data_IF_091449905802
#
_entry.id   IF_091449905802
#
_cell.length_a   1.000
_cell.length_b   1.000
_cell.length_c   1.000
_cell.angle_alpha   90.00
_cell.angle_beta   90.00
_cell.angle_gamma   90.00
#
_symmetry.space_group_name_H-M   'P 1'
#
loop_
_entity.id
_entity.type
_entity.pdbx_description
1 polymer ?
#
# COMPACT_ATOMS: atom_id res chain seq x y z
N UNK A 1 -22.50 12.86 -1.21
CA UNK A 1 -21.18 11.88 -1.13
C UNK A 1 -21.45 10.88 -1.30
N UNK A 2 -20.28 9.79 -1.06
CA UNK A 2 -20.61 8.44 -1.01
C UNK A 2 -20.14 7.95 0.11
N UNK A 3 -19.49 8.90 1.43
CA UNK A 3 -18.83 8.58 2.63
C UNK A 3 -19.52 8.51 3.66
N UNK A 4 -19.14 7.69 4.53
CA UNK A 4 -19.77 7.54 5.70
C UNK A 4 -19.69 8.45 6.85
N UNK A 5 -20.31 9.33 7.52
CA UNK A 5 -20.41 9.90 8.91
C UNK A 5 -19.54 9.43 9.76
N UNK A 6 -19.66 8.12 10.38
CA UNK A 6 -19.82 7.69 11.22
C UNK A 6 -19.13 6.53 10.79
N UNK A 7 -17.93 5.57 10.74
CA UNK A 7 -17.43 4.31 10.55
C UNK A 7 -17.40 3.64 11.43
N UNK A 8 -17.99 3.58 12.48
CA UNK A 8 -17.90 2.96 13.92
C UNK A 8 -18.69 2.07 14.27
N UNK A 9 -19.97 2.40 13.35
CA UNK A 9 -21.25 1.48 12.94
C UNK A 9 -21.00 0.17 12.24
N UNK A 10 -19.62 -0.19 11.25
CA UNK A 10 -19.47 -1.24 10.80
C UNK A 10 -18.39 -1.71 11.69
N UNK A 11 -18.35 -1.43 13.07
CA UNK A 11 -16.92 -2.75 13.74
C UNK A 11 -18.21 -4.11 14.45
N UNK A 12 -18.04 -4.96 13.52
CA UNK A 12 -18.70 -5.83 13.82
C UNK A 12 -18.11 -6.94 14.17
N UNK A 13 -17.64 -7.96 14.97
CA UNK A 13 -17.29 -9.08 15.19
C UNK A 13 -17.74 -10.17 14.21
N UNK A 14 -19.21 -10.44 13.46
CA UNK A 14 -19.32 -11.32 12.92
C UNK A 14 -19.00 -10.95 11.20
N UNK A 15 -18.33 -9.68 10.87
CA UNK A 15 -18.20 -9.01 9.75
C UNK A 15 -17.26 -10.53 8.70
N UNK A 16 -17.40 -11.43 8.83
CA UNK A 16 -16.54 -12.47 8.29
C UNK A 16 -17.22 -13.36 8.00
N UNK A 17 -18.58 -13.77 8.28
CA UNK A 17 -19.36 -14.66 8.21
C UNK A 17 -20.42 -14.43 6.52
N UNK A 18 -20.34 -15.17 5.72
CA UNK A 18 -20.88 -15.55 4.45
C UNK A 18 -20.00 -14.33 3.29
N UNK A 19 -19.03 -13.80 3.93
CA UNK A 19 -18.07 -12.44 3.12
C UNK A 19 -17.39 -13.61 1.93
N UNK A 20 -17.02 -13.14 1.00
CA UNK A 20 -16.41 -13.79 -0.19
C UNK A 20 -15.61 -13.26 -0.87
N UNK A 21 -14.14 -13.70 -0.24
CA UNK A 21 -12.46 -13.21 -0.59
C UNK A 21 -11.84 -13.34 -1.21
N UNK A 22 -11.46 -12.86 -2.49
CA UNK A 22 -10.51 -13.30 -2.86
C UNK A 22 -9.20 -13.26 -2.10
N UNK A 23 -8.25 -14.51 -2.58
CA UNK A 23 -6.71 -14.23 -2.11
C UNK A 23 -5.92 -13.85 -3.17
N UNK A 24 -4.96 -12.73 -2.91
CA UNK A 24 -4.42 -12.13 -4.00
C UNK A 24 -2.75 -12.71 -3.70
N UNK A 25 -2.80 -13.82 -4.99
CA UNK A 25 -1.67 -14.56 -4.81
C UNK A 25 -0.25 -14.11 -4.89
N UNK A 26 -0.15 -13.59 -6.18
CA UNK A 26 0.93 -12.30 -6.89
C UNK A 26 2.10 -12.23 -5.99
N UNK A 27 2.25 -11.85 -4.00
CA UNK A 27 3.05 -11.91 -3.72
C UNK A 27 3.59 -12.86 -3.19
N UNK A 28 2.57 -13.93 -3.44
CA UNK A 28 3.43 -15.19 -2.72
C UNK A 28 4.27 -15.97 -3.22
N UNK A 29 5.14 -17.20 -2.89
CA UNK A 29 6.26 -17.66 -3.03
C UNK A 29 7.57 -17.39 -3.02
N UNK A 30 7.73 -15.56 -2.37
CA UNK A 30 8.56 -15.11 -2.39
C UNK A 30 9.15 -15.70 -1.03
N UNK A 31 8.77 -15.90 -0.47
CA UNK A 31 9.33 -16.15 1.36
C UNK A 31 8.65 -16.27 1.91
N UNK A 32 9.02 -18.08 2.04
CA UNK A 32 8.45 -18.87 2.95
C UNK A 32 7.55 -18.88 4.30
N UNK A 33 8.38 -17.94 4.95
CA UNK A 33 7.62 -17.90 6.11
C UNK A 33 6.37 -16.65 6.07
N UNK A 34 6.68 -16.09 5.20
CA UNK A 34 5.36 -14.97 5.31
C UNK A 34 4.46 -15.94 4.86
N UNK A 35 4.54 -16.78 3.69
CA UNK A 35 3.95 -17.68 2.81
C UNK A 35 2.66 -18.37 3.95
N UNK A 36 4.11 -19.24 4.79
CA UNK A 36 3.47 -19.96 5.85
C UNK A 36 2.38 -19.06 6.71
N UNK A 37 2.86 -18.45 7.23
CA UNK A 37 1.59 -17.60 8.32
C UNK A 37 0.62 -16.65 7.63
N UNK A 38 0.49 -15.89 6.20
CA UNK A 38 0.06 -16.18 5.64
C UNK A 38 -1.11 -17.17 5.33
N UNK A 39 -1.07 -18.45 4.78
CA UNK A 39 -1.86 -19.21 5.06
C UNK A 39 -2.21 -19.71 5.90
N UNK A 40 -1.43 -19.43 7.48
CA UNK A 40 -2.20 -20.23 8.20
C UNK A 40 -3.76 -18.88 8.82
N UNK A 41 -3.38 -17.75 8.57
CA UNK A 41 -4.66 -17.04 8.89
C UNK A 41 -5.78 -16.86 7.58
N UNK A 42 -5.56 -17.29 6.32
CA UNK A 42 -6.45 -17.69 5.28
C UNK A 42 -7.07 -18.80 5.80
N UNK A 43 -6.55 -20.02 6.58
CA UNK A 43 -7.65 -20.96 7.10
C UNK A 43 -8.16 -20.22 8.48
N UNK A 44 -7.67 -19.16 9.43
CA UNK A 44 -8.30 -19.04 10.25
C UNK A 44 -9.93 -17.84 9.59
N UNK A 45 -9.05 -17.30 8.15
CA UNK A 45 -10.71 -16.40 7.79
C UNK A 45 -12.00 -17.43 7.54
N UNK A 46 -11.31 -18.74 6.82
CA UNK A 46 -12.66 -19.63 6.76
C UNK A 46 -13.15 -20.18 7.61
N UNK A 47 -12.30 -20.72 8.88
CA UNK A 47 -13.09 -20.52 10.33
C UNK A 47 -13.74 -19.58 10.55
N UNK A 48 -13.68 -18.61 9.85
CA UNK A 48 -14.48 -17.65 10.76
C UNK A 48 -16.21 -17.18 9.99
N UNK A 49 -16.21 -17.88 8.95
CA UNK A 49 -17.28 -18.63 7.87
C UNK A 49 -16.97 -17.64 6.52
N UNK A 50 -15.97 -17.10 6.19
CA UNK A 50 -15.72 -16.17 4.99
C UNK A 50 -15.69 -17.55 3.83
N UNK A 51 -15.84 -17.55 2.41
CA UNK A 51 -15.49 -18.12 1.27
C UNK A 51 -14.47 -17.58 0.71
N UNK A 52 -13.04 -18.93 0.77
CA UNK A 52 -12.24 -18.04 -0.07
C UNK A 52 -11.85 -18.52 -1.01
N UNK A 53 -11.22 -17.47 -2.15
CA UNK A 53 -10.99 -17.76 -3.93
C UNK A 53 -9.78 -17.66 -3.93
N UNK A 54 -8.98 -18.32 -5.15
CA UNK A 54 -7.81 -17.69 -5.28
C UNK A 54 -8.22 -16.89 -6.77
N UNK A 55 -7.30 -16.13 -6.61
CA UNK A 55 -6.91 -14.76 -7.72
C UNK A 55 -5.60 -15.13 -8.60
N UNK A 56 -6.18 -15.92 -9.72
CA UNK A 56 -5.09 -15.74 -10.72
C UNK A 56 -4.23 -15.02 -11.10
N UNK A 57 -4.89 -13.99 -11.88
CA UNK A 57 -4.35 -12.63 -12.24
C UNK A 57 -5.04 -11.46 -11.83
N UNK A 58 -5.17 -10.66 -11.04
CA UNK A 58 -5.54 -8.96 -10.68
C UNK A 58 -5.21 -8.31 -11.22
N UNK A 59 -4.10 -8.00 -11.99
CA UNK A 59 -4.03 -7.31 -13.02
C UNK A 59 -3.20 -8.36 -14.36
N UNK A 60 -4.06 -7.58 -15.33
CA UNK A 60 -3.49 -8.38 -16.57
C UNK A 60 -2.36 -7.60 -17.64
N UNK A 61 -2.96 -6.42 -17.69
CA UNK A 61 -2.44 -5.58 -18.66
C UNK A 61 -1.16 -4.54 -17.92
N UNK A 62 -0.02 -5.21 -19.10
CA UNK A 62 1.12 -4.27 -18.90
C UNK A 62 1.02 -2.59 -19.28
N UNK A 63 1.17 -1.39 -17.99
CA UNK A 63 1.39 -0.25 -18.13
C UNK A 63 2.74 0.27 -18.35
N UNK A 64 3.41 -0.10 -18.46
CA UNK A 64 4.90 -0.29 -18.54
C UNK A 64 5.29 1.11 -17.08
N UNK A 65 5.77 1.91 -17.63
CA UNK A 65 6.29 3.11 -16.86
C UNK A 65 5.54 4.35 -16.28
N UNK A 66 4.19 3.92 -16.75
CA UNK A 66 3.10 4.91 -16.62
C UNK A 66 2.81 5.01 -14.98
N UNK A 67 2.58 4.32 -14.11
CA UNK A 67 2.44 4.31 -12.98
C UNK A 67 3.24 5.26 -12.04
N UNK A 68 4.97 4.64 -12.49
CA UNK A 68 6.08 5.94 -12.00
C UNK A 68 5.92 7.09 -12.29
N UNK A 69 5.41 7.15 -13.80
CA UNK A 69 5.26 8.66 -14.49
C UNK A 69 3.94 9.56 -13.51
N UNK A 70 3.18 9.00 -13.54
CA UNK A 70 2.11 9.53 -12.58
C UNK A 70 2.51 9.55 -11.12
N UNK A 71 3.12 9.11 -10.37
CA UNK A 71 3.38 9.33 -9.06
C UNK A 71 4.26 10.65 -9.08
N UNK A 72 5.24 10.91 -10.11
CA UNK A 72 5.97 11.67 -10.33
C UNK A 72 5.72 13.00 -10.34
N UNK A 73 4.72 13.24 -11.35
CA UNK A 73 4.32 14.37 -11.66
C UNK A 73 3.23 14.78 -10.41
N UNK A 74 2.28 14.19 -9.78
CA UNK A 74 2.02 13.92 -8.75
C UNK A 74 2.77 14.56 -7.27
N UNK A 75 3.83 13.84 -6.97
CA UNK A 75 4.91 14.44 -6.23
C UNK A 75 5.25 15.47 -6.43
N UNK A 76 5.81 16.03 -7.17
CA UNK A 76 5.97 17.29 -7.77
C UNK A 76 4.89 18.39 -7.56
N UNK A 77 3.76 18.42 -8.07
CA UNK A 77 2.56 19.08 -7.47
C UNK A 77 1.91 19.06 -6.50
N UNK A 78 2.31 18.29 -5.05
CA UNK A 78 1.73 17.71 -4.14
C UNK A 78 2.34 18.29 -3.26
N UNK A 79 4.11 18.42 -3.98
CA UNK A 79 4.89 19.02 -2.53
C UNK A 79 4.86 20.42 -2.82
N UNK A 80 5.10 21.23 -4.25
CA UNK A 80 4.43 22.46 -4.27
C UNK A 80 3.24 22.89 -3.78
N UNK A 81 2.57 22.01 -3.66
CA UNK A 81 1.24 22.82 -3.25
C UNK A 81 1.51 22.72 -1.47
N UNK A 82 1.97 21.94 -0.93
CA UNK A 82 2.86 21.73 0.49
C UNK A 82 3.59 23.29 1.08
N UNK A 83 4.53 22.82 0.16
CA UNK A 83 5.57 24.50 0.32
C UNK A 83 4.78 25.52 0.77
N UNK A 84 4.00 25.70 -0.48
CA UNK A 84 2.82 26.94 -0.56
C UNK A 84 2.04 27.13 1.07
N UNK A 85 1.59 26.29 1.40
CA UNK A 85 0.68 26.14 2.49
C UNK A 85 1.71 26.76 3.51
N UNK A 86 2.59 26.51 3.73
CA UNK A 86 3.86 26.77 5.14
C UNK A 86 3.77 27.84 5.20
N UNK A 87 3.43 28.62 4.56
CA UNK A 87 3.44 30.55 4.63
C UNK A 87 5.07 31.35 4.35
N UNK A 88 5.50 32.06 4.68
CA UNK A 88 6.29 33.24 4.11
C UNK A 88 7.59 32.85 4.48
N UNK A 89 7.35 32.15 5.92
CA UNK A 89 9.05 31.96 6.54
C UNK A 89 9.38 30.78 6.36
N UNK A 90 8.69 30.21 5.52
CA UNK A 90 9.61 28.64 5.13
C UNK A 90 10.56 29.01 4.30
N UNK A 91 11.58 28.05 4.56
CA UNK A 91 13.21 28.01 3.75
C UNK A 91 12.97 27.55 2.99
N UNK A 92 12.23 26.46 2.45
CA UNK A 92 11.95 25.48 0.97
C UNK A 92 10.52 26.23 0.45
N UNK A 93 10.40 26.84 -0.68
CA UNK A 93 8.91 27.26 -0.92
C UNK A 93 8.53 26.25 -1.88
N UNK A 94 9.14 25.39 -2.83
CA UNK A 94 9.01 24.81 -3.92
C UNK A 94 9.76 23.54 -4.08
N UNK A 95 9.98 22.99 -4.90
CA UNK A 95 10.38 21.64 -5.79
C UNK A 95 12.01 21.91 -5.82
N UNK A 96 12.14 23.40 -6.62
CA UNK A 96 13.52 24.21 -6.82
C UNK A 96 14.58 24.41 -5.86
N UNK A 97 13.81 24.74 -4.76
CA UNK A 97 14.49 25.27 -3.80
C UNK A 97 14.81 23.93 -3.12
N UNK A 98 14.00 22.62 -2.69
CA UNK A 98 14.13 21.69 -2.42
C UNK A 98 15.82 20.80 -2.29
N UNK A 99 15.33 20.99 -4.00
CA UNK A 99 16.74 20.45 -5.05
C UNK A 99 17.57 21.31 -4.78
N UNK A 100 17.57 22.33 -4.75
CA UNK A 100 18.93 23.23 -4.42
C UNK A 100 19.62 23.47 -3.34
N UNK A 101 18.73 23.03 -2.27
CA UNK A 101 19.75 23.21 -1.06
C UNK A 101 19.99 21.79 -0.50
N UNK A 102 18.82 20.36 -0.91
CA UNK A 102 19.96 19.41 -0.66
C UNK A 102 20.96 18.67 -1.24
N UNK A 103 21.31 19.43 -2.49
CA UNK A 103 22.39 19.23 -3.27
C UNK A 103 23.53 20.09 -2.99
N UNK A 104 23.75 21.27 -2.11
CA UNK A 104 24.18 21.84 -1.68
C UNK A 104 24.60 21.60 0.20
N UNK A 105 24.12 20.16 0.21
CA UNK A 105 24.18 19.66 1.88
C UNK A 105 25.28 18.61 1.90
N UNK A 106 26.61 18.85 2.21
CA UNK A 106 27.48 17.20 1.38
C UNK A 106 27.04 16.05 2.44
N UNK A 107 26.55 16.52 3.84
CA UNK A 107 25.88 15.82 5.00
C UNK A 107 24.92 14.58 4.43
N UNK A 108 23.69 15.38 3.48
CA UNK A 108 22.60 14.20 2.79
C UNK A 108 23.19 13.78 1.93
N UNK A 109 24.29 14.64 0.93
CA UNK A 109 24.48 13.91 -0.21
C UNK A 109 25.86 12.80 -0.02
N UNK A 110 26.23 12.94 1.35
CA UNK A 110 26.93 11.81 1.61
C UNK A 110 26.69 10.14 1.13
N UNK A 111 25.59 9.98 1.28
CA UNK A 111 24.61 8.02 1.43
C UNK A 111 24.01 8.52 0.69
N UNK A 112 23.08 9.46 0.20
CA UNK A 112 21.99 9.23 -1.10
C UNK A 112 22.49 10.52 -2.21
N UNK A 113 21.86 9.67 -3.44
CA UNK A 113 22.17 10.61 -4.60
C UNK A 113 21.04 11.73 -5.04
N UNK A 114 19.76 11.31 -4.30
CA UNK A 114 18.45 12.15 -4.15
C UNK A 114 17.72 12.29 -5.58
N UNK A 115 18.05 11.24 -6.48
CA UNK A 115 18.24 11.68 -8.17
C UNK A 115 16.30 11.34 -8.16
N UNK A 116 15.72 11.10 -7.44
CA UNK A 116 14.10 11.19 -7.52
C UNK A 116 13.68 12.69 -7.41
N UNK A 117 14.46 13.47 -6.79
CA UNK A 117 14.02 15.27 -6.54
C UNK A 117 14.30 15.86 -7.37
N UNK A 118 15.41 15.43 -7.93
CA UNK A 118 15.57 16.05 -9.62
C UNK A 118 15.25 15.60 -10.66
N UNK A 119 14.34 14.38 -10.60
CA UNK A 119 14.04 14.25 -11.69
C UNK A 119 12.30 14.44 -11.87
N UNK A 120 11.82 14.64 -10.18
CA UNK A 120 10.59 15.48 -10.02
C UNK A 120 10.65 17.12 -10.78
N UNK A 121 11.66 17.49 -10.56
CA UNK A 121 12.25 18.90 -11.09
C UNK A 121 11.87 18.89 -12.63
N UNK A 122 12.94 18.23 -12.93
CA UNK A 122 12.55 18.52 -14.30
C UNK A 122 11.49 17.34 -15.33
N UNK A 123 10.05 17.05 -14.57
CA UNK A 123 9.15 16.45 -15.06
C UNK A 123 8.61 17.54 -15.52
N UNK A 124 7.66 17.68 -16.14
CA UNK A 124 6.53 19.11 -16.71
C UNK A 124 5.26 19.00 -15.24
N UNK A 125 4.39 19.55 -15.98
CA UNK A 125 2.95 19.67 -15.18
C UNK A 125 1.67 18.88 -15.34
N UNK A 126 0.75 18.96 -14.30
CA UNK A 126 -0.47 17.93 -14.17
C UNK A 126 -0.93 18.02 -15.18
N UNK A 127 -0.98 19.51 -15.78
CA UNK A 127 -2.11 19.80 -17.10
C UNK A 127 -1.48 19.21 -18.36
N UNK A 128 -0.29 18.88 -18.18
CA UNK A 128 0.56 17.95 -19.37
C UNK A 128 -0.44 16.66 -20.17
N UNK A 129 -0.33 16.61 -21.70
CA UNK A 129 -1.12 15.55 -21.96
C UNK A 129 -0.44 14.15 -21.81
N UNK A 130 1.29 14.04 -21.50
CA UNK A 130 1.68 13.06 -21.18
C UNK A 130 1.51 12.32 -19.59
N UNK A 131 0.94 13.38 -18.84
CA UNK A 131 0.50 12.91 -17.51
C UNK A 131 -0.94 12.13 -17.49
N UNK A 132 -2.08 12.84 -18.13
CA UNK A 132 -3.43 12.31 -18.80
C UNK A 132 -3.04 11.40 -19.06
N UNK A 133 -2.42 10.88 -20.31
CA UNK A 133 -2.22 9.47 -21.17
C UNK A 133 -1.44 8.35 -19.96
N UNK A 134 -0.70 8.71 -18.96
CA UNK A 134 -0.31 7.81 -18.04
C UNK A 134 -1.06 7.46 -16.76
N UNK A 135 -2.07 8.41 -16.59
CA UNK A 135 -3.21 8.70 -15.54
C UNK A 135 -4.08 7.63 -16.26
N UNK A 136 -4.92 7.99 -17.37
CA UNK A 136 -5.70 7.35 -18.04
C UNK A 136 -5.26 5.50 -18.11
N UNK A 137 -4.35 5.41 -18.45
CA UNK A 137 -3.65 4.24 -19.24
C UNK A 137 -3.58 2.89 -17.88
N UNK A 138 -3.20 3.75 -16.36
CA UNK A 138 -2.92 3.38 -14.93
C UNK A 138 -4.01 2.56 -14.46
N UNK A 139 -5.32 4.17 -14.26
CA UNK A 139 -6.86 3.80 -14.08
C UNK A 139 -7.65 2.59 -14.92
N UNK A 140 -7.20 2.47 -16.03
CA UNK A 140 -8.01 1.50 -17.21
C UNK A 140 -7.21 0.24 -16.94
N UNK A 141 -6.61 -0.33 -15.94
CA UNK A 141 -5.46 -1.67 -16.20
C UNK A 141 -6.13 -1.98 -14.53
N UNK A 142 -5.94 -1.05 -13.61
CA UNK A 142 -6.14 -1.42 -12.03
C UNK A 142 -7.82 -1.06 -11.61
N UNK A 143 -8.48 -0.27 -12.28
CA UNK A 143 -9.52 -0.07 -12.18
C UNK A 143 -10.59 -1.17 -12.67
N UNK A 144 -10.80 -0.78 -14.52
CA UNK A 144 -11.46 -1.62 -14.82
C UNK A 144 -11.67 -3.01 -15.41
N UNK A 145 -10.34 -3.06 -15.27
CA UNK A 145 -9.26 -4.83 -16.01
C UNK A 145 -9.19 -5.22 -14.72
N UNK A 146 -8.84 -4.63 -14.00
CA UNK A 146 -8.31 -5.18 -12.70
C UNK A 146 -9.16 -5.13 -11.73
N UNK A 147 -9.10 -4.35 -10.46
CA UNK A 147 -9.91 -4.68 -9.33
C UNK A 147 -11.49 -4.82 -9.37
N UNK A 148 -11.97 -3.85 -10.49
CA UNK A 148 -13.33 -3.91 -10.52
C UNK A 148 -14.08 -5.19 -11.27
N UNK A 149 -13.08 -5.34 -12.42
CA UNK A 149 -13.78 -6.44 -12.85
C UNK A 149 -13.70 -7.66 -12.73
N UNK A 150 -12.18 -8.25 -11.79
CA UNK A 150 -12.05 -9.70 -10.86
C UNK A 150 -13.32 -9.71 -9.79
N UNK A 151 -13.20 -8.47 -9.00
CA UNK A 151 -14.48 -8.47 -7.68
C UNK A 151 -16.01 -9.00 -8.48
N UNK A 152 -16.21 -8.07 -9.97
CA UNK A 152 -18.00 -8.51 -10.49
C UNK A 152 -17.45 -9.95 -11.00
N UNK A 153 -16.70 -10.28 -11.88
CA UNK A 153 -16.48 -11.60 -12.44
C UNK A 153 -16.93 -12.88 -11.43
N UNK A 154 -15.95 -12.63 -10.02
CA UNK A 154 -15.82 -13.52 -8.77
C UNK A 154 -17.12 -13.39 -8.03
N UNK A 155 -17.90 -12.31 -7.69
CA UNK A 155 -18.93 -11.94 -6.70
C UNK A 155 -17.84 -11.51 -5.68
N UNK A 156 -17.21 -11.05 -5.60
CA UNK A 156 -16.26 -10.54 -4.47
C UNK A 156 -16.46 -9.57 -3.55
N UNK A 157 -16.62 -9.83 -2.26
CA UNK A 157 -16.62 -8.47 -1.61
C UNK A 157 -15.52 -8.01 -0.94
N UNK A 158 -14.24 -8.43 -0.90
CA UNK A 158 -12.91 -7.76 -0.60
C UNK A 158 -12.28 -8.68 -1.23
N UNK A 159 -10.44 -8.40 -1.41
CA UNK A 159 -9.40 -8.83 -1.86
C UNK A 159 -8.25 -8.97 -0.69
N UNK A 160 -8.09 -9.90 -0.13
CA UNK A 160 -6.72 -10.18 0.78
C UNK A 160 -5.28 -10.79 0.30
N UNK A 161 -4.28 -9.86 1.16
CA UNK A 161 -2.95 -10.14 0.93
C UNK A 161 -1.94 -10.08 2.22
N UNK A 162 -1.14 -10.45 1.63
CA UNK A 162 -0.16 -10.18 3.00
C UNK A 162 0.18 -8.70 2.56
N UNK A 163 0.72 -7.74 3.85
CA UNK A 163 0.83 -6.77 3.73
C UNK A 163 2.25 -6.33 2.76
N UNK A 164 3.12 -6.69 4.12
CA UNK A 164 4.30 -6.74 3.03
C UNK A 164 5.45 -7.48 4.10
N UNK A 165 7.04 -7.61 3.62
CA UNK A 165 7.94 -8.20 4.39
C UNK A 165 8.13 -7.77 5.49
N UNK A 166 8.72 -8.33 6.83
CA UNK A 166 9.18 -7.85 8.27
C UNK A 166 10.26 -6.75 8.11
N UNK A 167 10.32 -5.74 8.55
CA UNK A 167 11.37 -4.51 8.72
C UNK A 167 12.54 -5.22 8.76
N UNK A 168 13.68 -3.94 7.76
CA UNK A 168 15.17 -4.62 6.82
C UNK A 168 15.61 -3.74 8.01
N UNK A 169 17.20 -4.41 7.82
CA UNK A 169 17.66 -3.23 8.32
C UNK A 169 18.34 -2.28 7.15
N UNK A 170 18.74 -1.17 7.78
CA UNK A 170 19.31 0.06 6.64
C UNK A 170 20.69 -0.46 6.14
N UNK A 171 20.78 -1.03 4.92
CA UNK A 171 22.54 -1.35 4.83
C UNK A 171 22.75 0.19 3.54
N UNK A 172 23.46 0.69 3.98
CA UNK A 172 24.71 2.10 3.20
C UNK A 172 25.49 1.57 2.68
N UNK A 173 25.18 0.38 2.30
CA UNK A 173 26.96 -0.02 1.34
C UNK A 173 26.45 -0.62 0.40
N UNK A 174 25.01 -2.07 0.80
CA UNK A 174 24.86 -3.28 -0.47
C UNK A 174 23.21 -2.32 -1.03
N UNK A 175 22.74 -1.78 -0.17
CA UNK A 175 21.08 -1.45 -0.47
C UNK A 175 20.24 -2.00 0.13
N UNK A 176 19.21 -1.27 0.52
CA UNK A 176 18.17 -1.63 1.54
C UNK A 176 17.76 -3.34 0.87
N UNK A 177 17.50 -4.76 1.05
CA UNK A 177 17.05 -5.87 1.37
C UNK A 177 15.31 -5.36 2.28
N UNK A 178 14.33 -5.02 1.04
CA UNK A 178 13.09 -4.91 1.89
C UNK A 178 11.83 -6.37 1.36
N UNK A 179 12.93 -7.49 1.08
CA UNK A 179 11.93 -8.74 0.93
C UNK A 179 11.40 -8.96 -0.45
N UNK A 180 10.95 -7.75 -0.69
CA UNK A 180 9.36 -8.27 -1.89
C UNK A 180 8.33 -8.19 -2.24
N UNK A 181 7.94 -8.49 -1.17
CA UNK A 181 6.69 -8.65 -0.62
C UNK A 181 5.60 -7.87 -0.62
N UNK A 182 4.71 -7.38 -0.95
CA UNK A 182 3.36 -6.59 -0.79
C UNK A 182 1.94 -6.66 -1.90
N UNK A 183 1.29 -6.07 -1.07
CA UNK A 183 -0.18 -6.41 -1.77
C UNK A 183 -0.66 -4.95 -2.54
N UNK A 184 -0.21 -3.47 -1.81
CA UNK A 184 -0.46 -2.73 -1.77
C UNK A 184 -0.61 -1.63 -3.27
N UNK A 185 0.45 -2.23 -3.89
CA UNK A 185 0.41 -1.79 -5.37
C UNK A 185 -1.48 -1.66 -6.05
N UNK A 186 -1.74 -2.87 -6.23
CA UNK A 186 -3.18 -2.73 -6.76
C UNK A 186 -4.16 -1.82 -6.16
N UNK A 187 -4.51 -1.48 -5.15
CA UNK A 187 -5.56 -0.45 -4.70
C UNK A 187 -4.74 0.76 -4.76
N UNK A 188 -3.22 1.38 -4.39
CA UNK A 188 -2.87 2.15 -4.27
C UNK A 188 -2.85 3.23 -5.82
N UNK A 189 -2.86 2.42 -6.92
CA UNK A 189 -2.90 2.86 -8.63
C UNK A 189 -4.21 2.86 -8.95
N UNK A 190 -5.15 2.31 -8.66
CA UNK A 190 -6.60 2.07 -8.53
C UNK A 190 -7.31 3.37 -7.82
N UNK A 191 -6.46 4.10 -6.84
CA UNK A 191 -7.08 5.20 -5.66
C UNK A 191 -8.08 4.40 -4.82
N UNK A 192 -8.31 3.02 -4.47
CA UNK A 192 -8.95 2.48 -3.67
C UNK A 192 -8.45 1.94 -2.42
N UNK A 193 -9.87 1.76 -1.67
CA UNK A 193 -9.45 1.49 0.13
C UNK A 193 -8.26 0.45 -0.02
N UNK A 194 -7.49 0.38 1.48
CA UNK A 194 -7.09 -0.48 1.39
C UNK A 194 -6.30 -0.62 2.98
N UNK A 195 -6.95 -1.44 3.81
CA UNK A 195 -6.91 -1.55 5.09
C UNK A 195 -6.15 -2.41 5.72
N UNK A 196 -4.74 -2.50 6.43
CA UNK A 196 -3.97 -3.24 7.09
C UNK A 196 -3.96 -3.47 8.80
N UNK A 197 -4.14 -4.74 8.80
CA UNK A 197 -4.18 -5.08 10.58
C UNK A 197 -2.93 -6.32 10.78
N UNK A 198 -3.15 -6.44 12.21
CA UNK A 198 -1.63 -6.97 11.99
C UNK A 198 -1.85 -9.00 12.00
N UNK A 199 -1.09 -9.43 11.34
CA UNK A 199 -0.99 -10.88 10.69
C UNK A 199 -0.26 -11.93 11.68
N UNK A 200 0.63 -11.08 12.40
CA UNK A 200 1.36 -12.11 13.51
C UNK A 200 3.09 -11.72 13.11
N UNK A 201 3.86 -12.19 13.73
CA UNK A 201 5.31 -12.13 13.88
C UNK A 201 6.06 -12.62 12.57
N UNK A 202 7.51 -12.40 12.65
CA UNK A 202 8.60 -13.22 12.03
C UNK A 202 9.55 -12.66 12.88
N UNK A 203 10.67 -13.67 13.93
CA UNK A 203 12.03 -13.36 14.41
C UNK A 203 11.56 -12.09 15.57
N UNK A 204 10.18 -11.78 16.17
CA UNK A 204 9.84 -10.66 16.76
C UNK A 204 9.65 -9.58 15.85
N UNK A 205 9.65 -9.85 14.77
CA UNK A 205 9.06 -8.63 14.05
C UNK A 205 7.72 -8.76 13.11
N UNK A 206 6.78 -7.30 13.53
CA UNK A 206 5.16 -7.83 12.94
C UNK A 206 5.13 -7.36 11.57
N UNK A 207 4.60 -8.70 11.12
CA UNK A 207 3.90 -8.37 9.21
C UNK A 207 2.54 -8.36 9.59
N UNK A 208 2.05 -7.81 8.41
CA UNK A 208 0.22 -7.52 8.15
C UNK A 208 -0.76 -8.27 7.49
N UNK A 209 -1.44 -8.26 7.60
CA UNK A 209 -2.55 -8.92 6.17
C UNK A 209 -3.48 -7.72 5.86
N UNK A 210 -3.63 -7.70 4.19
CA UNK A 210 -4.36 -6.36 4.19
C UNK A 210 -5.36 -6.94 3.27
N UNK A 211 -7.02 -6.22 3.72
CA UNK A 211 -7.97 -6.64 3.35
C UNK A 211 -8.08 -4.83 1.85
N UNK A 212 -8.46 -5.03 0.68
CA UNK A 212 -8.78 -3.95 -0.14
C UNK A 212 -9.67 -4.51 -1.39
N UNK A 213 -10.66 -3.52 -1.62
CA UNK A 213 -11.55 -3.66 -2.88
C UNK A 213 -11.62 -2.22 -3.51
N UNK A 214 -12.80 -2.46 -3.60
CA UNK A 214 -13.02 -1.19 -5.00
C UNK A 214 -13.40 0.23 -4.44
N UNK A 215 -13.91 1.14 -5.06
CA UNK A 215 -14.15 2.52 -4.63
C UNK A 215 -15.36 2.35 -3.73
N UNK A 216 -15.33 3.21 -2.50
CA UNK A 216 -16.02 3.33 -1.37
C UNK A 216 -16.47 2.30 -0.69
N UNK A 217 -15.58 1.02 -0.90
CA UNK A 217 -15.72 -0.18 -0.09
C UNK A 217 -15.56 -0.19 1.55
N UNK A 218 -14.97 1.17 2.09
CA UNK A 218 -14.23 1.56 3.36
C UNK A 218 -15.01 0.66 4.52
N UNK A 219 -16.36 0.97 4.63
CA UNK A 219 -17.39 -0.05 5.18
C UNK A 219 -17.11 -1.69 5.63
N UNK A 220 -17.50 -1.75 4.12
CA UNK A 220 -17.18 -3.32 4.31
C UNK A 220 -15.44 -3.83 4.53
N UNK A 221 -14.87 -3.13 3.90
CA UNK A 221 -13.17 -3.26 4.67
C UNK A 221 -12.97 -3.11 6.03
N UNK A 222 -13.67 -2.07 6.89
CA UNK A 222 -14.26 -2.21 7.93
C UNK A 222 -14.29 -3.26 9.10
N UNK A 223 -15.70 -3.62 8.43
CA UNK A 223 -16.47 -5.08 8.83
C UNK A 223 -15.30 -6.14 8.80
N UNK A 224 -14.90 -6.44 7.99
CA UNK A 224 -13.62 -7.59 7.57
C UNK A 224 -12.74 -7.58 8.61
N UNK A 225 -12.23 -6.39 8.35
CA UNK A 225 -10.54 -6.16 9.08
C UNK A 225 -10.97 -6.25 10.55
N UNK A 226 -11.86 -5.73 11.15
CA UNK A 226 -12.68 -5.91 12.42
C UNK A 226 -12.83 -7.02 13.13
N UNK A 227 -13.50 -7.63 12.26
CA UNK A 227 -13.54 -9.21 12.86
C UNK A 227 -12.83 -10.10 12.58
N UNK A 228 -11.82 -9.64 11.77
CA UNK A 228 -10.42 -10.28 11.70
C UNK A 228 -9.55 -10.24 12.97
N UNK A 229 -9.42 -8.75 13.32
CA UNK A 229 -8.43 -8.36 14.26
C UNK A 229 -9.23 -8.84 15.52
N UNK A 230 -10.28 -8.67 15.87
CA UNK A 230 -11.00 -9.44 17.37
C UNK A 230 -10.67 -10.83 17.62
N UNK A 231 -10.80 -11.47 16.55
CA UNK A 231 -10.62 -13.04 16.26
C UNK A 231 -9.42 -13.57 16.38
N UNK A 232 -8.32 -12.52 16.56
CA UNK A 232 -6.94 -13.16 16.27
C UNK A 232 -6.30 -11.90 17.49
N UNK A 233 -6.23 -11.41 17.81
CA UNK A 233 -5.92 -10.41 19.06
C UNK A 233 -3.70 -10.40 18.60
N UNK A 234 -3.54 -10.59 17.33
CA UNK A 234 -2.72 -10.22 17.08
C UNK A 234 -1.16 -8.71 17.31
N UNK A 235 -2.10 -8.06 17.99
CA UNK A 235 -1.21 -6.73 18.12
C UNK A 235 -0.75 -6.80 19.61
N UNK A 236 0.71 -6.14 19.67
CA UNK A 236 1.11 -6.32 21.11
C UNK A 236 1.85 -5.00 20.40
N UNK A 237 2.08 -3.97 22.01
CA UNK A 237 2.80 -2.89 22.15
C UNK A 237 4.17 -3.05 22.07
N UNK A 238 4.56 -2.43 21.14
CA UNK A 238 6.12 -2.20 20.74
C UNK A 238 6.99 -1.84 21.97
N UNK A 239 7.85 -2.50 22.22
CA UNK A 239 9.01 -2.57 23.59
C UNK A 239 10.44 -1.92 22.64
N UNK A 240 10.60 -1.10 24.09
CA UNK A 240 12.39 -0.57 23.26
C UNK A 240 12.73 -1.06 23.58
N UNK A 241 13.45 -2.37 23.31
CA UNK A 241 14.76 -3.11 23.79
C UNK A 241 16.32 -2.55 23.58
N UNK A 242 17.25 -2.36 24.37
CA UNK A 242 18.45 -1.88 24.29
C UNK A 242 19.60 -2.54 23.23
N UNK A 243 20.41 -1.60 22.76
CA UNK A 243 21.67 -2.51 22.01
C UNK A 243 21.90 -3.98 22.39
N UNK A 244 22.25 -4.47 23.83
CA UNK A 244 22.75 -5.51 23.99
C UNK A 244 21.91 -6.66 24.10
N UNK A 245 20.62 -6.74 23.93
CA UNK A 245 19.81 -7.69 23.71
C UNK A 245 19.29 -8.77 22.57
N UNK A 246 20.05 -9.01 22.02
CA UNK A 246 20.35 -10.20 21.16
C UNK A 246 20.23 -11.70 21.40
#
# INVERSE_FOLDING_TARGET
GKFETDYTQFLNEDGLKGKKIGIYTSPLGRRFRIDSLFNENIRHLESMGAELVEIDDLITESIGGAGFQVLMYEFKDGLNAYFTSLGADAKVRNVDDLVKKTFADSVTMHYFDHSLIKQAQEIGDITDPEYTEALEKMLKAYRDKGIDKVMDEMGLDAIVGPTGSPAWKTDLTNGDNFGGVSSSTPAARAGYPHITVPMGYIDGLPVGISFFGRAWSEPELLEIAYAYEQSTLHRRAPEFRGWDEN
#
